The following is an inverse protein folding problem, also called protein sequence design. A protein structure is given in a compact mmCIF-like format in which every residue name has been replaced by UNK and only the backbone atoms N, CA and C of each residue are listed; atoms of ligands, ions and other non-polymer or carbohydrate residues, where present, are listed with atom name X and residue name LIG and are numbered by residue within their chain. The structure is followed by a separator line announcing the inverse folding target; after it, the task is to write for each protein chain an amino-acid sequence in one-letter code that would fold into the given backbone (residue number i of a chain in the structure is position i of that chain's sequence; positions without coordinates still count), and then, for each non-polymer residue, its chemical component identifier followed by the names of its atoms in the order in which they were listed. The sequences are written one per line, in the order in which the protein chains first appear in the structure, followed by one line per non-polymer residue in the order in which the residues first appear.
data_IF_140158263712
#
_entry.id   IF_140158263712
#
_cell.length_a   1.000
_cell.length_b   1.000
_cell.length_c   1.000
_cell.angle_alpha   90.00
_cell.angle_beta   90.00
_cell.angle_gamma   90.00
#
_symmetry.space_group_name_H-M   'P 1'
#
loop_
_entity.id
_entity.type
_entity.pdbx_description
1 polymer ?
#
# COMPACT_ATOMS: atom_id res chain seq x y z
N UNK A 1 -9.60 -3.28 -23.52
CA UNK A 1 -8.48 -2.40 -23.75
C UNK A 1 -8.14 -2.00 -22.00
N UNK A 2 -8.23 -2.08 -20.98
CA UNK A 2 -6.67 -2.33 -20.53
C UNK A 2 -6.06 -0.84 -20.24
N UNK A 3 -6.47 -0.57 -19.15
CA UNK A 3 -6.20 0.51 -17.62
C UNK A 3 -6.30 0.15 -16.58
N UNK A 4 -5.48 -0.82 -16.18
CA UNK A 4 -4.72 -1.02 -14.82
C UNK A 4 -3.85 -0.59 -13.98
N UNK A 5 -4.44 0.69 -13.43
CA UNK A 5 -3.62 1.16 -12.66
C UNK A 5 -3.26 0.34 -11.03
N UNK A 6 -2.40 -0.42 -11.22
CA UNK A 6 -1.72 -1.14 -10.36
C UNK A 6 -0.54 -0.69 -10.65
N UNK A 7 0.36 -0.08 -9.99
CA UNK A 7 1.99 0.27 -9.68
C UNK A 7 2.63 -0.90 -9.01
N UNK A 8 3.00 -2.22 -9.81
CA UNK A 8 4.14 -3.21 -8.89
C UNK A 8 5.31 -3.17 -9.48
N UNK A 9 6.23 -2.50 -8.97
CA UNK A 9 7.27 -2.56 -8.97
C UNK A 9 7.94 -3.35 -8.85
N UNK A 10 8.73 -4.43 -9.43
CA UNK A 10 9.55 -5.52 -8.98
C UNK A 10 11.03 -5.34 -8.91
N UNK A 11 11.60 -5.50 -8.08
CA UNK A 11 13.08 -5.78 -8.03
C UNK A 11 13.73 -6.33 -7.16
N UNK A 12 14.59 -7.14 -7.31
CA UNK A 12 15.67 -7.56 -6.60
C UNK A 12 16.84 -6.86 -5.82
N UNK A 13 16.52 -5.31 -6.03
CA UNK A 13 17.55 -4.31 -5.44
C UNK A 13 16.26 -4.01 -4.45
N UNK A 14 17.16 -3.60 -3.65
CA UNK A 14 16.25 -3.37 -2.07
C UNK A 14 15.20 -1.78 -2.46
N UNK A 15 14.38 -1.97 -3.41
CA UNK A 15 13.29 -1.36 -3.32
C UNK A 15 12.20 -0.91 -2.66
N UNK A 16 11.46 -0.07 -2.13
CA UNK A 16 10.35 -0.24 -1.91
C UNK A 16 9.34 -0.20 -2.32
N UNK A 17 8.29 -1.28 -2.20
CA UNK A 17 7.51 -1.59 -2.86
C UNK A 17 6.01 -0.50 -1.83
N UNK A 18 4.98 0.10 -2.97
CA UNK A 18 4.23 0.48 -2.37
C UNK A 18 2.94 0.39 -3.25
N UNK A 19 2.06 -0.16 -2.45
CA UNK A 19 0.42 -0.86 -3.27
C UNK A 19 -0.30 -0.78 -2.57
N UNK A 20 -1.28 0.39 -3.23
CA UNK A 20 -2.54 1.23 -2.45
C UNK A 20 -3.57 1.40 -3.58
N UNK A 21 -4.67 1.23 -3.38
CA UNK A 21 -6.18 1.32 -3.80
C UNK A 21 -7.19 2.25 -3.16
N UNK A 22 -8.15 2.88 -3.77
CA UNK A 22 -9.05 3.82 -3.13
C UNK A 22 -10.52 2.17 -2.74
N UNK A 23 -10.50 2.99 -1.73
CA UNK A 23 -11.62 2.25 -1.28
C UNK A 23 -13.10 2.01 -1.94
N UNK A 24 -13.55 3.46 -2.81
CA UNK A 24 -14.49 2.99 -3.79
C UNK A 24 -14.45 2.49 -4.83
N UNK A 25 -13.14 1.79 -5.04
CA UNK A 25 -12.68 1.53 -6.28
C UNK A 25 -13.64 -0.12 -6.33
N UNK A 26 -14.24 -0.43 -7.25
CA UNK A 26 -15.74 -1.57 -7.28
C UNK A 26 -14.68 -2.98 -8.36
N UNK A 27 -13.58 -2.19 -8.75
CA UNK A 27 -13.17 -3.36 -9.46
C UNK A 27 -12.07 -4.57 -9.11
N UNK A 28 -11.46 -3.86 -7.40
CA UNK A 28 -10.73 -4.80 -7.03
C UNK A 28 -10.78 -4.53 -5.47
N UNK A 29 -11.75 -5.30 -5.18
CA UNK A 29 -11.91 -5.58 -3.48
C UNK A 29 -10.93 -5.35 -3.06
N UNK A 30 -10.79 -4.30 -1.68
CA UNK A 30 -9.67 -4.23 -0.76
C UNK A 30 -9.40 -5.69 -0.58
N UNK A 31 -9.97 -7.01 -0.30
CA UNK A 31 -9.80 -8.01 0.30
C UNK A 31 -9.09 -8.75 -0.97
N UNK A 32 -8.67 -8.53 -2.11
CA UNK A 32 -7.81 -9.18 -3.45
C UNK A 32 -6.38 -8.56 -2.78
N UNK A 33 -6.60 -6.92 -2.81
CA UNK A 33 -5.27 -6.36 -2.84
C UNK A 33 -4.55 -6.70 -1.30
N UNK A 34 -4.99 -6.51 -0.80
CA UNK A 34 -4.81 -7.08 0.82
C UNK A 34 -3.95 -8.11 0.89
N UNK A 35 -5.03 -9.29 0.41
CA UNK A 35 -4.46 -11.03 0.21
C UNK A 35 -2.97 -10.93 -0.85
N UNK A 36 -3.14 -10.37 -1.68
CA UNK A 36 -1.69 -10.31 -3.25
C UNK A 36 -0.36 -9.41 -1.85
N UNK A 37 -1.04 -8.39 -0.80
CA UNK A 37 0.22 -8.29 -0.53
C UNK A 37 0.67 -9.13 0.66
N UNK A 38 -0.01 -9.77 1.26
CA UNK A 38 0.56 -10.56 2.44
C UNK A 38 1.19 -12.05 1.33
N UNK A 39 0.60 -12.18 0.10
CA UNK A 39 1.32 -13.20 -0.68
C UNK A 39 2.75 -12.95 -0.81
N UNK A 40 2.78 -11.53 -1.41
CA UNK A 40 4.31 -11.22 -1.38
C UNK A 40 5.31 -10.69 -0.39
N UNK A 41 4.79 -10.51 0.45
CA UNK A 41 5.57 -10.98 1.81
C UNK A 41 5.75 -12.20 2.17
N UNK A 42 5.04 -13.16 2.21
CA UNK A 42 5.30 -14.14 2.37
C UNK A 42 6.31 -15.16 1.59
N UNK A 43 6.24 -15.04 0.19
CA UNK A 43 7.40 -14.96 -1.12
C UNK A 43 8.59 -14.32 -0.42
N UNK A 44 8.37 -12.83 -0.32
CA UNK A 44 9.91 -11.74 -0.11
C UNK A 44 10.49 -12.47 0.86
N UNK A 45 10.16 -13.67 2.05
CA UNK A 45 10.15 -13.84 3.27
C UNK A 45 9.80 -12.52 4.51
N UNK A 46 9.52 -11.72 4.30
CA UNK A 46 8.90 -10.05 5.10
C UNK A 46 8.26 -10.54 6.31
N UNK A 47 8.37 -10.04 7.14
CA UNK A 47 7.29 -9.98 8.46
C UNK A 47 6.63 -8.83 8.48
N UNK A 48 5.49 -8.73 9.37
CA UNK A 48 4.85 -7.50 9.66
C UNK A 48 5.15 -6.69 10.10
N UNK A 49 5.80 -5.18 10.16
CA UNK A 49 6.58 -4.56 11.19
C UNK A 49 5.21 -3.50 11.90
N UNK A 50 4.26 -3.76 11.92
CA UNK A 50 2.73 -3.15 11.97
C UNK A 50 1.72 -4.00 11.59
N UNK A 51 1.19 -3.64 12.78
CA UNK A 51 -0.48 -4.18 12.52
C UNK A 51 -1.52 -3.06 11.45
N UNK A 52 -2.02 -4.06 10.58
CA UNK A 52 -3.35 -3.10 9.91
C UNK A 52 -4.09 -2.38 10.71
N UNK A 53 -3.63 -0.70 10.37
CA UNK A 53 -4.00 0.40 11.25
C UNK A 53 -4.39 1.78 10.55
N UNK A 54 -4.93 2.58 10.89
CA UNK A 54 -5.05 3.97 10.17
C UNK A 54 -4.05 4.76 9.58
N UNK A 55 -3.98 5.17 8.69
CA UNK A 55 -2.97 6.41 8.06
C UNK A 55 -4.11 7.98 8.06
N UNK A 56 -2.99 8.95 8.62
CA UNK A 56 -4.04 10.34 8.86
C UNK A 56 -3.71 11.35 7.42
N UNK A 57 -4.18 12.22 7.00
CA UNK A 57 -3.91 13.52 6.40
C UNK A 57 -4.60 14.49 6.78
N UNK A 58 -3.59 15.47 7.66
CA UNK A 58 -3.74 15.70 8.84
C UNK A 58 -4.44 16.10 10.11
N UNK A 59 -5.44 16.24 10.22
CA UNK A 59 -6.44 15.36 11.48
C UNK A 59 -7.60 14.63 10.83
N UNK A 60 -7.48 13.88 9.29
CA UNK A 60 -8.70 13.32 8.61
C UNK A 60 -7.88 11.92 8.85
N UNK A 61 -8.66 10.75 9.12
CA UNK A 61 -7.76 9.34 8.53
C UNK A 61 -7.97 9.41 7.13
N UNK A 62 -6.60 9.07 6.16
CA UNK A 62 -6.37 8.90 4.95
C UNK A 62 -6.65 7.95 4.39
N UNK A 63 -7.04 6.65 5.33
CA UNK A 63 -7.02 5.06 4.86
C UNK A 63 -6.54 3.97 6.15
N UNK A 64 -6.22 3.30 5.36
CA UNK A 64 -5.81 2.28 6.08
C UNK A 64 -4.47 1.31 5.78
N UNK A 65 -3.16 1.69 6.53
CA UNK A 65 -2.07 1.03 6.00
C UNK A 65 -1.67 -0.87 6.89
N UNK A 66 -0.72 -1.47 5.82
CA UNK A 66 0.54 -2.25 6.70
C UNK A 66 1.83 -2.10 5.83
N UNK A 67 2.65 -2.15 6.82
CA UNK A 67 4.13 -1.76 6.26
C UNK A 67 4.73 -4.01 6.78
N UNK A 68 5.35 -4.04 5.81
CA UNK A 68 6.10 -5.15 5.87
C UNK A 68 7.79 -5.05 5.53
N UNK A 69 8.73 -5.74 5.95
CA UNK A 69 9.75 -5.61 5.95
C UNK A 69 11.15 -6.69 7.22
N UNK A 70 11.68 -6.54 6.89
CA UNK A 70 13.00 -7.05 7.70
C UNK A 70 13.44 -6.57 8.87
N UNK A 71 14.70 -7.03 9.12
CA UNK A 71 16.02 -6.27 10.05
C UNK A 71 17.38 -6.24 9.42
N UNK A 72 17.83 -5.17 9.26
CA UNK A 72 18.95 -4.49 8.67
C UNK A 72 19.87 -3.72 9.49
N UNK A 73 20.97 -3.74 9.52
CA UNK A 73 21.85 -3.28 10.75
C UNK A 73 21.45 -3.00 11.71
N UNK A 74 21.05 -4.20 12.26
CA UNK A 74 19.70 -4.29 13.89
C UNK A 74 18.39 -2.49 13.56
N UNK A 75 18.05 -2.33 12.39
CA UNK A 75 17.07 -1.63 12.38
C UNK A 75 16.02 -1.96 11.54
N UNK A 76 14.89 -1.99 11.57
CA UNK A 76 13.59 -2.54 10.96
C UNK A 76 13.53 -1.56 9.71
N UNK A 77 13.36 -2.27 8.38
CA UNK A 77 13.50 -1.79 6.93
C UNK A 77 12.49 -2.24 6.24
N UNK A 78 11.30 -0.86 5.89
CA UNK A 78 10.35 -1.43 5.49
C UNK A 78 10.77 -1.71 4.01
N UNK A 79 9.98 -2.33 3.47
CA UNK A 79 10.32 -3.09 1.77
C UNK A 79 8.91 -3.33 1.57
N UNK A 80 7.98 -3.44 2.24
CA UNK A 80 6.72 -3.72 1.23
C UNK A 80 5.47 -2.65 2.09
N UNK A 81 5.07 -1.59 1.67
CA UNK A 81 3.57 -1.32 2.31
C UNK A 81 2.29 -1.29 1.43
N UNK A 82 1.75 -1.86 1.84
CA UNK A 82 0.25 -1.93 1.51
C UNK A 82 -0.52 -0.84 2.05
N UNK A 83 -1.54 0.12 1.78
CA UNK A 83 -2.05 1.11 1.46
C UNK A 83 -4.32 1.54 1.31
N UNK A 84 -4.36 1.93 1.94
CA UNK A 84 -6.22 2.00 1.00
C UNK A 84 -6.07 3.41 1.47
N UNK A 85 -6.72 4.19 0.32
CA UNK A 85 -7.04 5.35 0.33
C UNK A 85 -8.76 5.65 0.91
N UNK A 86 -9.15 6.32 2.06
CA UNK A 86 -10.71 6.31 2.57
C UNK A 86 -11.20 7.46 1.27
N UNK A 87 -12.34 7.62 0.60
CA UNK A 87 -12.80 8.33 -0.06
C UNK A 87 -12.46 8.68 -1.85
N UNK A 88 -11.36 7.50 -1.56
CA UNK A 88 -11.10 7.72 -2.98
C UNK A 88 -11.45 6.58 -4.52
N UNK A 89 -11.47 7.17 -5.32
CA UNK A 89 -12.37 5.96 -6.71
C UNK A 89 -11.00 5.40 -6.98
N UNK A 90 -11.15 5.02 -8.32
CA UNK A 90 -10.46 3.91 -9.09
C UNK A 90 -8.98 5.09 -9.91
N UNK A 91 -9.43 6.60 -9.36
CA UNK A 91 -8.02 7.80 -10.03
C UNK A 91 -7.96 8.18 -8.92
N UNK A 92 -7.08 7.43 -8.02
CA UNK A 92 -6.59 8.04 -6.84
C UNK A 92 -6.21 9.85 -7.17
N UNK A 93 -5.22 10.30 -7.86
CA UNK A 93 -4.52 11.42 -7.94
C UNK A 93 -5.75 12.81 -8.81
N UNK A 94 -6.52 12.10 -8.88
CA UNK A 94 -7.74 12.72 -9.70
C UNK A 94 -9.01 13.31 -8.45
N UNK A 95 -8.99 12.31 -7.71
CA UNK A 95 -10.32 12.39 -6.55
C UNK A 95 -9.94 12.18 -5.52
N UNK A 96 -8.32 12.38 -5.03
CA UNK A 96 -7.63 12.61 -4.00
C UNK A 96 -6.43 13.06 -3.47
N UNK A 97 -5.88 14.37 -4.48
CA UNK A 97 -4.66 14.38 -4.41
C UNK A 97 -3.84 14.83 -3.10
N UNK A 98 -4.33 15.20 -2.01
CA UNK A 98 -3.62 15.57 -1.18
C UNK A 98 -3.42 14.13 -0.30
N UNK A 99 -4.24 13.06 -0.38
CA UNK A 99 -3.76 11.75 -0.02
C UNK A 99 -3.01 11.24 -0.63
N UNK A 100 -3.20 11.34 -2.06
CA UNK A 100 -2.37 10.90 -3.16
C UNK A 100 -1.06 11.41 -2.78
N UNK A 101 -0.55 12.58 -2.61
CA UNK A 101 0.42 12.97 -1.76
C UNK A 101 1.40 12.96 -0.87
N UNK A 102 0.25 12.75 0.62
CA UNK A 102 0.81 12.27 1.86
C UNK A 102 1.28 10.64 2.01
N UNK A 103 1.08 9.87 0.67
CA UNK A 103 1.48 8.78 0.37
C UNK A 103 2.84 8.24 -0.52
N UNK A 104 3.19 9.49 -1.24
CA UNK A 104 3.95 9.32 -2.16
C UNK A 104 5.46 10.07 -1.17
#
# INVERSE_FOLDING_TARGET
YRHYTSAVKYSKQHIPILLFSGDQDSILPLTKLGKLAKLLAQDLKLVALDKYGPWYDGSQIGGWSQSFGGVKEGKNVTYLTFATIRGASHEVPYTSPSQALTLF
#
